data_IF_168071886736
#
_entry.id   IF_168071886736
#
_cell.length_a   1.000
_cell.length_b   1.000
_cell.length_c   1.000
_cell.angle_alpha   90.00
_cell.angle_beta   90.00
_cell.angle_gamma   90.00
#
_symmetry.space_group_name_H-M   'P 1'
#
loop_
_entity.id
_entity.type
_entity.pdbx_description
1 polymer ?
#
# COMPACT_ATOMS: atom_id res chain seq x y z
N UNK A 1 -12.20 25.71 17.21
CA UNK A 1 -10.72 24.63 16.99
C UNK A 1 -10.74 23.34 16.56
N UNK A 2 -10.57 23.10 15.07
CA UNK A 2 -10.75 22.44 13.89
C UNK A 2 -9.07 21.83 13.72
N UNK A 3 -8.99 20.57 13.28
CA UNK A 3 -8.22 20.31 12.13
C UNK A 3 -6.48 20.45 12.43
N UNK A 4 -6.23 19.34 13.51
CA UNK A 4 -4.64 19.40 13.72
C UNK A 4 -3.98 17.83 13.52
N UNK A 5 -5.41 16.63 13.82
CA UNK A 5 -5.58 15.88 14.14
C UNK A 5 -5.56 14.68 12.60
N UNK A 6 -6.15 15.52 11.63
CA UNK A 6 -6.11 14.81 10.75
C UNK A 6 -5.06 14.94 9.27
N UNK A 7 -4.24 15.88 9.42
CA UNK A 7 -3.24 15.92 8.75
C UNK A 7 -1.90 14.74 8.93
N UNK A 8 -1.61 14.46 10.31
CA UNK A 8 -0.79 13.35 10.50
C UNK A 8 -0.89 12.07 9.92
N UNK A 9 -2.36 11.52 9.94
CA UNK A 9 -2.97 10.51 9.82
C UNK A 9 -2.77 10.15 8.49
N UNK A 10 -3.24 10.84 7.64
CA UNK A 10 -3.12 11.08 6.28
C UNK A 10 -1.99 10.73 5.52
N UNK A 11 -0.80 11.70 6.44
CA UNK A 11 0.43 11.15 5.43
C UNK A 11 1.21 9.85 6.45
N UNK A 12 0.70 9.66 7.63
CA UNK A 12 0.95 8.37 7.81
C UNK A 12 1.16 7.06 7.14
N UNK A 13 -0.55 7.17 6.43
CA UNK A 13 -0.70 6.09 5.78
C UNK A 13 -0.38 5.96 3.81
N UNK A 14 -0.02 7.68 3.29
CA UNK A 14 0.70 7.58 1.86
C UNK A 14 1.56 6.63 2.31
N UNK A 15 2.37 7.37 3.42
CA UNK A 15 3.79 6.68 3.58
C UNK A 15 4.52 4.88 3.51
N UNK A 16 3.50 4.49 4.66
CA UNK A 16 3.16 2.94 4.55
C UNK A 16 2.56 2.15 3.11
N UNK A 17 1.52 3.34 2.50
CA UNK A 17 1.72 2.42 1.18
C UNK A 17 2.49 2.71 -0.18
N UNK A 18 3.75 3.26 0.31
CA UNK A 18 4.40 3.52 -0.78
C UNK A 18 5.61 2.59 -0.16
N UNK A 19 5.50 2.11 1.31
CA UNK A 19 6.42 1.16 1.89
C UNK A 19 6.25 -0.17 1.10
N UNK A 20 4.51 -0.46 1.45
CA UNK A 20 3.94 -1.69 0.56
C UNK A 20 4.25 -2.09 -0.76
N UNK A 21 3.84 -0.93 -1.29
CA UNK A 21 3.88 -1.36 -2.78
C UNK A 21 5.76 -1.55 -3.37
N UNK A 22 6.89 -0.78 -2.50
CA UNK A 22 8.35 -1.24 -2.51
C UNK A 22 7.98 -2.98 -2.34
N UNK A 23 7.53 -3.20 -0.66
CA UNK A 23 7.73 -4.24 -0.76
C UNK A 23 7.31 -5.68 -1.48
N UNK A 24 6.17 -5.66 -2.11
CA UNK A 24 5.91 -6.13 -3.01
C UNK A 24 6.23 -6.02 -4.54
N UNK A 25 6.74 -5.45 -5.09
CA UNK A 25 7.50 -4.95 -6.40
C UNK A 25 8.95 -5.83 -6.27
N UNK A 26 9.09 -5.94 -4.84
CA UNK A 26 11.07 -6.53 -4.84
C UNK A 26 10.94 -7.58 -4.79
N UNK A 27 9.57 -8.15 -3.92
CA UNK A 27 9.13 -9.40 -3.97
C UNK A 27 9.03 -10.27 -5.15
N UNK A 28 8.43 -10.13 -5.44
CA UNK A 28 7.89 -10.22 -7.15
C UNK A 28 9.47 -10.32 -7.96
N UNK A 29 9.74 -9.47 -8.08
CA UNK A 29 11.12 -9.30 -9.00
C UNK A 29 12.44 -10.63 -8.16
N UNK A 30 12.33 -10.29 -6.86
CA UNK A 30 13.07 -11.71 -6.49
C UNK A 30 12.18 -13.14 -6.64
N UNK A 31 11.04 -13.33 -7.10
CA UNK A 31 10.71 -14.91 -7.27
C UNK A 31 10.54 -14.92 -8.62
N UNK A 32 9.98 -14.40 -9.51
CA UNK A 32 9.47 -14.16 -10.57
C UNK A 32 10.16 -13.44 -11.55
N UNK A 33 10.66 -12.85 -11.49
CA UNK A 33 11.71 -12.08 -12.47
C UNK A 33 10.37 -11.14 -13.29
N UNK A 34 9.09 -10.61 -13.17
CA UNK A 34 8.27 -9.89 -13.92
C UNK A 34 7.71 -9.22 -12.74
N UNK A 35 6.98 -8.06 -13.37
CA UNK A 35 6.41 -6.99 -12.52
C UNK A 35 5.13 -7.12 -12.43
N UNK A 36 4.35 -7.64 -13.57
CA UNK A 36 3.12 -7.75 -13.63
C UNK A 36 1.94 -8.19 -12.73
N UNK A 37 2.43 -9.24 -12.10
CA UNK A 37 1.33 -9.63 -10.93
C UNK A 37 1.47 -8.33 -9.75
N UNK A 38 2.87 -7.92 -9.05
CA UNK A 38 2.82 -6.57 -8.88
C UNK A 38 1.83 -5.67 -8.84
N UNK A 39 1.93 -5.47 -10.30
CA UNK A 39 1.22 -4.01 -11.13
C UNK A 39 -0.48 -4.13 -10.81
N UNK A 40 -0.66 -5.37 -11.39
CA UNK A 40 -1.85 -5.73 -10.87
C UNK A 40 -2.55 -5.62 -9.27
N UNK A 41 -1.99 -6.44 -8.29
CA UNK A 41 -2.21 -5.70 -7.00
C UNK A 41 -2.24 -4.74 -6.74
N UNK A 42 -1.42 -3.49 -6.76
CA UNK A 42 -1.27 -2.44 -6.76
C UNK A 42 -2.61 -1.65 -7.47
N UNK A 43 -2.87 -1.93 -8.44
CA UNK A 43 -3.83 -1.39 -8.92
C UNK A 43 -5.02 -1.82 -8.18
N UNK A 44 -5.64 -3.01 -7.67
CA UNK A 44 -6.26 -3.24 -7.26
C UNK A 44 -7.15 -2.54 -6.00
N UNK A 45 -6.24 -2.38 -4.77
CA UNK A 45 -5.72 -2.21 -4.15
C UNK A 45 -5.96 -0.40 -3.94
N UNK A 46 -5.34 0.27 -5.24
CA UNK A 46 -5.72 1.66 -5.16
C UNK A 46 -7.32 1.80 -6.02
N UNK A 47 -8.15 1.20 -5.93
CA UNK A 47 -9.33 0.69 -6.69
C UNK A 47 -10.07 0.06 -5.58
N UNK A 48 -9.80 0.11 -4.44
CA UNK A 48 -10.28 -0.36 -3.07
C UNK A 48 -10.33 0.76 -2.42
N UNK A 49 -8.95 1.62 -2.28
CA UNK A 49 -8.98 3.05 -1.50
C UNK A 49 -9.52 4.02 -2.15
N UNK A 50 -9.82 4.02 -4.01
CA UNK A 50 -10.53 5.14 -4.50
C UNK A 50 -12.01 5.01 -4.18
N UNK A 51 -12.35 3.74 -3.75
CA UNK A 51 -13.60 3.74 -3.27
C UNK A 51 -13.97 3.82 -1.62
N UNK A 52 -13.12 4.67 -1.54
CA UNK A 52 -13.40 4.82 0.57
C UNK A 52 -13.38 3.97 1.47
N UNK A 53 -12.75 2.31 0.64
CA UNK A 53 -12.56 1.69 1.30
C UNK A 53 -11.23 1.28 2.50
N UNK A 54 -10.88 1.37 3.82
CA UNK A 54 -9.96 0.89 4.85
C UNK A 54 -9.27 0.39 4.08
N UNK A 55 -8.11 0.34 4.11
CA UNK A 55 -6.33 -0.36 3.74
C UNK A 55 -6.20 -0.40 5.17
N UNK A 56 -5.74 -1.47 5.90
CA UNK A 56 -4.17 -1.20 6.83
C UNK A 56 -3.18 -1.72 6.09
N UNK A 57 -2.17 -0.80 5.94
CA UNK A 57 -0.87 -1.42 4.89
C UNK A 57 -0.08 -2.01 5.99
N UNK A 58 -0.27 -1.75 7.46
CA UNK A 58 0.81 -2.73 7.81
C UNK A 58 0.39 -4.00 7.88
N UNK A 59 -0.71 -4.52 8.44
CA UNK A 59 -1.42 -5.71 7.51
C UNK A 59 -0.39 -6.61 6.67
N UNK A 60 -0.89 -5.27 5.47
CA UNK A 60 -0.59 -6.30 3.66
C UNK A 60 0.97 -6.31 4.11
N UNK A 61 1.99 -5.55 4.53
CA UNK A 61 2.99 -5.80 5.13
C UNK A 61 3.49 -6.99 5.48
N UNK A 62 3.17 -7.49 6.76
CA UNK A 62 3.02 -8.49 6.92
C UNK A 62 3.15 -9.80 6.28
N UNK A 63 2.00 -9.47 5.58
CA UNK A 63 1.92 -10.51 4.20
C UNK A 63 2.40 -11.02 3.53
N UNK A 64 3.28 -10.18 3.39
CA UNK A 64 4.16 -10.53 2.00
C UNK A 64 6.13 -11.08 2.64
N UNK A 65 5.76 -11.26 3.74
CA UNK A 65 6.94 -11.69 4.28
C UNK A 65 6.90 -13.38 4.64
#
# INVERSE_FOLDING_TARGET
>A
MKSMESVSSYQMGAFEALEWAWHLLKTQKEHSGTVDEAYTTVQALLAKVGKGGEVDFSEEISQLH
#
